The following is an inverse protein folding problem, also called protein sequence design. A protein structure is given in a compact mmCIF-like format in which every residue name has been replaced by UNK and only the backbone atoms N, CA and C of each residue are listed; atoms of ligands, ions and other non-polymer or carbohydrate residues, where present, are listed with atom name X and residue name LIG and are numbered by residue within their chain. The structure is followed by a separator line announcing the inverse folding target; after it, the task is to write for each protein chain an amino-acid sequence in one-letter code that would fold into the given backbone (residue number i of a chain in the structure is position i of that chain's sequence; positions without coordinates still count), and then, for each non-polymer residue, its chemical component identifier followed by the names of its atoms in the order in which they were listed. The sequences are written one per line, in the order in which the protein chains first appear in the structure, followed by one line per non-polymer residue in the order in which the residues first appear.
data_IF_646681372540
#
_entry.id   IF_646681372540
#
_cell.length_a   1.000
_cell.length_b   1.000
_cell.length_c   1.000
_cell.angle_alpha   90.00
_cell.angle_beta   90.00
_cell.angle_gamma   90.00
#
_symmetry.space_group_name_H-M   'P 1'
#
loop_
_entity.id
_entity.type
_entity.pdbx_description
1 polymer ?
#
# COMPACT_ATOMS: atom_id res chain seq x y z
N UNK A 1 -4.79 -6.59 6.56
CA UNK A 1 -4.46 -6.30 5.02
C UNK A 1 -5.58 -5.25 4.04
N UNK A 2 -6.66 -5.95 4.25
CA UNK A 2 -7.59 -5.59 3.48
C UNK A 2 -8.07 -4.18 3.84
N UNK A 3 -8.12 -4.35 4.99
CA UNK A 3 -8.81 -2.93 5.89
C UNK A 3 -7.87 -1.69 5.94
N UNK A 4 -6.72 -2.39 5.94
CA UNK A 4 -5.97 -0.57 5.52
C UNK A 4 -5.61 -0.65 4.04
N UNK A 5 -5.60 -0.88 3.25
CA UNK A 5 -6.07 -0.47 1.89
C UNK A 5 -7.51 0.23 1.75
N UNK A 6 -8.34 -0.43 2.35
CA UNK A 6 -9.67 0.39 2.29
C UNK A 6 -9.60 1.52 2.97
N UNK A 7 -8.76 1.78 4.47
CA UNK A 7 -8.73 2.83 4.69
C UNK A 7 -7.85 4.05 4.31
N UNK A 8 -6.90 3.54 3.27
CA UNK A 8 -5.91 4.59 2.74
C UNK A 8 -6.78 4.97 1.69
N UNK A 9 -7.53 4.24 0.72
CA UNK A 9 -8.32 4.55 -0.25
C UNK A 9 -9.49 5.37 0.27
N UNK A 10 -10.55 4.97 0.95
CA UNK A 10 -11.17 5.84 1.32
C UNK A 10 -10.97 7.04 2.19
N UNK A 11 -9.87 7.51 2.34
CA UNK A 11 -9.29 8.78 2.57
C UNK A 11 -10.04 10.03 1.81
N UNK A 12 -10.82 10.07 0.95
CA UNK A 12 -11.25 10.86 0.47
C UNK A 12 -12.84 11.21 -0.23
N UNK A 13 -13.79 10.04 0.02
CA UNK A 13 -14.95 9.94 0.25
C UNK A 13 -15.84 8.95 1.40
N UNK A 14 -16.64 9.44 2.15
CA UNK A 14 -17.91 8.35 2.52
C UNK A 14 -18.79 7.83 1.75
N UNK A 15 -18.11 6.87 1.43
CA UNK A 15 -18.63 5.27 0.90
C UNK A 15 -18.48 4.23 1.09
N UNK A 16 -19.16 3.27 1.38
CA UNK A 16 -18.63 1.69 2.34
C UNK A 16 -18.65 1.48 0.54
N UNK A 17 -16.96 1.23 0.46
CA UNK A 17 -16.86 -0.51 -0.45
C UNK A 17 -17.22 -1.52 0.41
N UNK A 18 -18.08 -2.18 -0.08
CA UNK A 18 -17.85 -3.74 0.33
C UNK A 18 -16.55 -4.23 -0.57
N UNK A 19 -16.03 -5.09 0.14
CA UNK A 19 -15.02 -6.05 0.07
C UNK A 19 -15.55 -7.44 -0.69
N UNK A 20 -15.23 -7.82 -1.73
CA UNK A 20 -15.91 -9.41 -1.88
C UNK A 20 -15.72 -10.31 -0.84
N UNK A 21 -16.25 -11.31 0.19
CA UNK A 21 -15.90 -12.50 0.96
C UNK A 21 -15.38 -13.11 0.72
N UNK A 22 -14.57 -14.17 0.87
CA UNK A 22 -13.68 -14.95 1.58
C UNK A 22 -13.52 -16.16 0.31
N UNK A 23 -14.20 -16.22 -0.29
CA UNK A 23 -14.75 -17.42 -1.52
C UNK A 23 -14.29 -16.98 -3.13
N UNK A 24 -13.44 -16.29 -3.28
CA UNK A 24 -12.68 -16.42 -4.41
C UNK A 24 -11.62 -17.56 -4.80
N UNK A 25 -11.74 -18.62 -5.51
CA UNK A 25 -10.82 -19.28 -5.33
C UNK A 25 -9.76 -19.12 -6.38
N UNK A 26 -8.29 -19.44 -5.87
CA UNK A 26 -7.36 -18.95 -6.88
C UNK A 26 -6.97 -19.70 -8.15
N UNK A 27 -6.55 -19.16 -9.28
CA UNK A 27 -7.07 -19.79 -10.78
C UNK A 27 -5.65 -20.16 -10.55
N UNK A 28 -5.61 -21.93 -10.91
CA UNK A 28 -4.74 -22.35 -10.90
C UNK A 28 -3.66 -22.88 -12.24
N UNK A 29 -2.32 -22.52 -12.25
CA UNK A 29 -1.12 -22.59 -13.07
C UNK A 29 -1.41 -23.17 -14.33
N UNK A 30 -3.01 -23.87 -15.04
CA UNK A 30 -3.19 -24.45 -16.18
C UNK A 30 -4.03 -24.11 -17.25
N UNK A 31 -4.48 -22.62 -16.81
CA UNK A 31 -5.17 -22.33 -18.13
C UNK A 31 -4.63 -20.71 -18.51
N UNK A 32 -2.99 -21.06 -19.36
CA UNK A 32 -2.45 -20.56 -19.59
C UNK A 32 -2.20 -20.79 -21.36
N UNK A 33 -3.59 -20.82 -21.82
CA UNK A 33 -3.33 -21.20 -23.71
C UNK A 33 -4.03 -20.44 -24.49
N UNK A 34 -3.66 -20.23 -25.40
CA UNK A 34 -4.71 -19.36 -26.45
C UNK A 34 -4.84 -17.95 -26.58
N UNK A 35 -3.87 -16.91 -26.90
CA UNK A 35 -4.22 -15.36 -27.51
C UNK A 35 -5.01 -15.47 -29.18
N UNK A 36 -5.38 -14.73 -29.56
CA UNK A 36 -5.21 -13.80 -30.55
C UNK A 36 -5.14 -12.76 -30.46
N UNK A 37 -3.84 -12.40 -31.17
CA UNK A 37 -3.59 -10.71 -31.17
C UNK A 37 -4.79 -9.94 -31.93
N UNK A 38 -5.00 -8.55 -31.24
CA UNK A 38 -4.98 -7.23 -31.98
C UNK A 38 -5.58 -6.14 -31.05
N UNK A 39 -4.85 -5.04 -30.97
CA UNK A 39 -4.92 -3.98 -29.69
C UNK A 39 -4.94 -3.11 -30.79
N UNK A 40 -6.34 -2.36 -30.42
CA UNK A 40 -6.27 -0.82 -30.67
C UNK A 40 -5.19 0.40 -29.06
N UNK A 41 -4.76 1.42 -29.81
CA UNK A 41 -4.05 1.88 -28.75
C UNK A 41 -5.24 3.17 -27.88
N UNK A 42 -4.93 2.71 -26.62
CA UNK A 42 -5.54 3.52 -25.46
C UNK A 42 -6.20 3.15 -24.32
N UNK A 43 -5.97 1.92 -24.42
CA UNK A 43 -6.25 1.38 -22.59
C UNK A 43 -4.81 1.21 -21.84
N UNK A 44 -5.30 1.83 -20.88
CA UNK A 44 -4.61 1.60 -19.44
C UNK A 44 -4.18 0.04 -19.06
N UNK A 45 -3.21 -0.37 -18.85
CA UNK A 45 -3.21 -1.94 -18.63
C UNK A 45 -3.99 -2.35 -17.51
N UNK A 46 -4.96 -2.77 -17.22
CA UNK A 46 -5.71 -2.97 -15.69
C UNK A 46 -5.47 -4.65 -15.80
N UNK A 47 -4.99 -5.73 -15.31
CA UNK A 47 -5.51 -7.26 -15.20
C UNK A 47 -6.89 -7.71 -15.25
N UNK A 48 -7.53 -8.52 -16.23
CA UNK A 48 -8.53 -8.80 -16.58
C UNK A 48 -8.89 -9.54 -14.80
N UNK A 49 -10.47 -8.70 -14.34
CA UNK A 49 -11.03 -9.87 -13.15
C UNK A 49 -11.06 -8.90 -12.08
N UNK A 50 -10.38 -8.06 -11.81
CA UNK A 50 -10.23 -6.83 -10.60
C UNK A 50 -11.40 -5.92 -10.68
N UNK A 51 -12.01 -6.11 -9.54
CA UNK A 51 -13.51 -4.94 -9.28
C UNK A 51 -12.48 -3.14 -9.59
N UNK A 52 -12.93 -2.37 -10.49
CA UNK A 52 -12.31 -0.99 -10.26
C UNK A 52 -12.83 -0.55 -9.22
N UNK A 53 -12.25 0.21 -8.76
CA UNK A 53 -12.50 1.21 -7.18
C UNK A 53 -12.93 2.41 -8.04
N UNK A 54 -14.16 2.75 -7.42
CA UNK A 54 -15.18 3.74 -7.72
C UNK A 54 -14.59 4.38 -6.72
N UNK A 55 -13.40 5.23 -7.44
CA UNK A 55 -13.09 6.52 -6.00
C UNK A 55 -11.77 7.26 -7.17
N UNK A 56 -11.59 8.35 -6.51
CA UNK A 56 -10.39 8.97 -7.20
C UNK A 56 -9.11 8.26 -7.17
N UNK A 57 -8.49 8.10 -8.15
CA UNK A 57 -7.54 6.68 -7.92
C UNK A 57 -5.74 7.82 -7.20
N UNK A 58 -5.54 6.98 -6.17
CA UNK A 58 -4.26 7.78 -5.66
C UNK A 58 -3.27 7.61 -7.25
N UNK A 59 -2.21 8.48 -7.41
CA UNK A 59 -1.24 8.65 -7.88
C UNK A 59 -0.08 7.83 -7.43
N UNK A 60 0.13 8.58 -6.33
CA UNK A 60 1.93 7.89 -5.59
C UNK A 60 1.70 7.53 -4.15
N UNK A 61 1.99 6.06 -4.20
CA UNK A 61 1.37 6.01 -2.92
C UNK A 61 3.01 5.24 -2.12
N UNK A 62 3.20 5.50 -1.27
CA UNK A 62 4.57 4.72 -0.24
C UNK A 62 3.99 3.58 0.81
N UNK A 63 4.34 2.56 0.54
CA UNK A 63 4.48 1.02 1.31
C UNK A 63 5.68 1.44 2.31
N UNK A 64 5.72 1.03 3.50
CA UNK A 64 6.95 0.67 4.86
C UNK A 64 6.63 -0.43 4.86
N UNK A 65 7.33 -0.98 4.67
CA UNK A 65 7.28 -2.34 4.97
C UNK A 65 6.79 -3.75 3.88
N UNK A 66 7.49 -4.01 2.65
CA UNK A 66 7.52 -4.85 1.80
C UNK A 66 6.91 -6.20 2.18
N UNK A 67 7.65 -6.76 2.89
CA UNK A 67 7.66 -7.92 3.31
C UNK A 67 7.40 -9.19 2.66
N UNK A 68 6.77 -10.02 2.28
CA UNK A 68 6.39 -11.10 1.22
C UNK A 68 6.19 -10.37 -0.42
N UNK A 69 5.73 -9.30 -0.32
CA UNK A 69 5.48 -8.22 -1.17
C UNK A 69 3.75 -9.02 -2.09
N UNK A 70 2.93 -9.15 -0.54
CA UNK A 70 1.78 -9.24 -0.64
C UNK A 70 0.76 -8.59 -0.77
N UNK A 71 1.05 -7.56 0.06
CA UNK A 71 0.29 -6.24 -0.20
C UNK A 71 0.53 -5.20 -0.97
N UNK A 72 2.02 -5.50 -1.17
CA UNK A 72 2.42 -4.31 -2.53
C UNK A 72 1.64 -4.55 -3.93
N UNK A 73 1.55 -6.11 -3.92
CA UNK A 73 1.13 -6.62 -5.07
C UNK A 73 -0.31 -6.24 -5.06
N UNK A 74 -1.23 -6.04 -4.41
CA UNK A 74 -2.74 -5.46 -4.00
C UNK A 74 -2.91 -4.16 -4.44
N UNK A 75 -1.67 -3.19 -3.40
CA UNK A 75 -1.65 -1.89 -3.88
C UNK A 75 -1.71 -1.77 -5.16
N UNK A 76 -0.51 -2.19 -6.26
CA UNK A 76 0.17 -2.29 -7.45
C UNK A 76 -1.26 -2.04 -8.32
N UNK A 77 -2.08 -2.84 -7.94
CA UNK A 77 -3.63 -3.28 -8.95
C UNK A 77 -4.45 -1.78 -8.82
N UNK A 78 -3.91 -1.07 -7.58
CA UNK A 78 -4.96 0.00 -7.26
C UNK A 78 -4.57 1.69 -7.21
N UNK A 79 -3.02 1.55 -7.79
CA UNK A 79 -2.10 3.10 -7.79
C UNK A 79 -2.01 3.04 -8.81
N UNK A 80 -1.30 4.28 -9.19
CA UNK A 80 -0.48 5.00 -10.40
C UNK A 80 0.73 4.23 -10.12
N UNK A 81 1.25 4.85 -9.52
CA UNK A 81 3.40 4.56 -8.94
C UNK A 81 2.66 3.98 -7.47
N UNK A 82 3.31 2.76 -7.32
CA UNK A 82 4.04 2.34 -5.94
C UNK A 82 5.59 2.44 -5.02
N UNK A 83 5.58 2.98 -4.99
CA UNK A 83 7.30 2.77 -3.96
C UNK A 83 7.05 1.89 -2.80
N UNK A 84 7.86 1.47 -2.62
CA UNK A 84 7.91 0.11 -0.87
C UNK A 84 9.29 0.07 -0.66
N UNK A 85 9.36 0.49 0.93
CA UNK A 85 10.52 0.05 1.25
C UNK A 85 10.18 -1.27 2.31
N UNK A 86 11.58 -2.05 2.33
CA UNK A 86 12.05 -3.03 3.34
C UNK A 86 13.53 -3.09 3.81
N UNK A 87 13.33 -3.28 5.06
CA UNK A 87 14.66 -3.15 5.97
C UNK A 87 15.46 -4.31 5.46
N UNK A 88 15.09 -5.83 5.15
CA UNK A 88 15.88 -6.78 5.48
C UNK A 88 16.09 -7.67 4.24
N UNK A 89 16.82 -7.06 3.68
CA UNK A 89 17.14 -7.43 2.11
C UNK A 89 16.52 -8.90 1.43
N UNK A 90 17.10 -10.17 2.45
CA UNK A 90 16.61 -11.12 1.89
C UNK A 90 15.00 -11.35 1.65
N UNK A 91 13.94 -10.35 2.60
CA UNK A 91 13.02 -10.52 1.91
C UNK A 91 12.85 -9.43 1.04
N UNK A 92 13.40 -8.48 0.57
CA UNK A 92 12.66 -7.14 -0.61
C UNK A 92 13.56 -8.35 -1.78
N UNK A 93 14.78 -9.01 -1.60
CA UNK A 93 15.24 -10.07 -3.06
C UNK A 93 13.84 -10.62 -3.28
N UNK A 94 13.29 -11.57 -2.33
CA UNK A 94 12.07 -12.42 -2.70
C UNK A 94 10.49 -11.88 -3.05
N UNK A 95 10.45 -10.61 -2.57
CA UNK A 95 8.98 -9.75 -3.02
C UNK A 95 9.49 -9.05 -4.07
N UNK A 96 10.82 -8.78 -4.50
CA UNK A 96 11.02 -7.87 -5.66
C UNK A 96 10.62 -9.66 -6.99
N UNK A 97 11.22 -10.41 -6.62
CA UNK A 97 11.39 -11.76 -7.74
C UNK A 97 9.68 -11.69 -7.86
N UNK A 98 8.62 -12.17 -6.90
CA UNK A 98 7.29 -12.39 -7.09
C UNK A 98 6.61 -11.48 -7.14
N UNK A 99 6.87 -9.99 -7.42
CA UNK A 99 6.15 -8.83 -7.76
C UNK A 99 6.56 -8.85 -9.33
N UNK A 100 7.66 -8.76 -9.95
CA UNK A 100 7.67 -9.00 -11.57
C UNK A 100 7.31 -10.02 -11.95
N UNK A 101 6.98 -11.82 -11.24
CA UNK A 101 6.26 -12.82 -11.93
C UNK A 101 4.52 -12.37 -11.78
N UNK A 102 4.38 -11.39 -11.05
CA UNK A 102 3.23 -10.57 -11.09
C UNK A 102 3.02 -10.13 -12.58
N UNK A 103 3.85 -9.49 -12.91
CA UNK A 103 4.04 -8.14 -13.70
C UNK A 103 3.68 -7.21 -13.38
N UNK A 104 3.32 -6.56 -12.34
CA UNK A 104 3.68 -5.76 -11.73
C UNK A 104 4.74 -4.35 -11.72
N UNK A 105 4.22 -3.80 -12.22
CA UNK A 105 5.12 -2.87 -13.34
C UNK A 105 5.32 -1.41 -12.91
N UNK A 106 4.50 -1.22 -12.24
CA UNK A 106 4.81 0.03 -11.38
C UNK A 106 5.16 0.43 -9.93
N UNK A 107 5.83 -0.88 -9.68
CA UNK A 107 6.41 -0.87 -8.60
C UNK A 107 7.73 -0.79 -8.53
N UNK A 108 8.27 0.09 -7.27
CA UNK A 108 9.59 0.19 -6.85
C UNK A 108 10.23 -0.06 -5.47
N UNK A 109 11.18 -0.96 -5.33
CA UNK A 109 11.68 -1.27 -4.32
C UNK A 109 12.90 -1.57 -3.78
N UNK A 110 12.96 -0.76 -2.61
CA UNK A 110 14.39 -0.01 -1.67
C UNK A 110 14.57 -0.89 -0.88
N UNK A 111 15.65 -1.04 -0.50
CA UNK A 111 16.55 -1.08 1.07
C UNK A 111 16.39 -0.28 1.79
N UNK A 112 15.96 0.16 2.65
CA UNK A 112 15.93 0.89 3.90
C UNK A 112 14.96 0.96 4.68
N UNK A 113 15.87 1.67 6.31
CA UNK A 113 14.93 1.35 7.27
C UNK A 113 13.65 1.97 7.22
N UNK A 114 12.47 1.28 7.81
CA UNK A 114 10.77 1.97 7.26
C UNK A 114 10.58 3.79 8.14
N UNK A 115 11.12 4.03 9.01
CA UNK A 115 11.19 5.02 9.58
C UNK A 115 11.39 6.79 9.14
N UNK A 116 12.23 6.37 7.52
CA UNK A 116 12.62 7.66 6.63
C UNK A 116 11.75 7.57 5.59
N UNK A 117 10.85 6.75 5.38
CA UNK A 117 10.83 6.16 4.51
C UNK A 117 10.90 6.38 2.57
N UNK A 118 10.88 7.10 2.07
CA UNK A 118 11.49 7.47 0.50
C UNK A 118 11.80 8.72 0.34
N UNK A 119 11.89 9.70 0.75
CA UNK A 119 11.91 10.88 0.51
C UNK A 119 12.46 11.59 -1.14
N UNK A 120 12.96 11.02 -1.84
CA UNK A 120 13.17 11.11 -2.86
C UNK A 120 12.05 11.10 -4.00
N UNK A 121 10.98 10.93 -3.49
CA UNK A 121 9.94 10.44 -4.55
C UNK A 121 8.51 11.30 -3.66
N UNK A 122 8.70 11.56 -2.87
CA UNK A 122 7.60 12.41 -1.99
C UNK A 122 7.37 13.60 -3.31
N UNK A 123 5.89 14.06 -2.96
CA UNK A 123 5.05 13.51 -2.35
C UNK A 123 4.47 12.89 -2.12
N UNK A 124 3.48 12.07 -1.48
CA UNK A 124 2.47 10.84 -1.70
C UNK A 124 1.58 11.20 -1.55
N UNK A 125 0.40 10.66 -2.27
CA UNK A 125 -1.04 11.12 -1.54
C UNK A 125 -1.51 9.75 -0.78
N UNK A 126 -0.70 8.85 -1.12
CA UNK A 126 -0.97 7.96 0.23
C UNK A 126 0.21 7.03 0.99
N UNK A 127 0.38 7.14 2.00
CA UNK A 127 1.52 5.81 2.82
C UNK A 127 1.06 4.84 3.67
N UNK A 128 1.27 3.73 3.37
CA UNK A 128 1.00 2.65 4.26
C UNK A 128 1.93 1.69 4.75
N UNK A 129 1.53 1.96 6.31
CA UNK A 129 3.06 1.64 6.96
C UNK A 129 2.49 -0.45 7.58
N UNK A 130 3.33 -1.10 7.45
CA UNK A 130 2.76 -2.10 7.27
C UNK A 130 3.25 -2.89 8.61
N UNK A 131 4.10 -2.23 9.73
CA UNK A 131 4.54 -2.69 10.51
C UNK A 131 4.40 -1.48 11.86
N UNK A 132 4.23 -1.91 13.25
CA UNK A 132 3.61 -1.22 14.32
C UNK A 132 4.69 -0.18 14.39
N UNK A 133 4.30 0.58 14.58
CA UNK A 133 5.09 1.87 15.80
C UNK A 133 4.51 2.38 16.98
N UNK A 134 5.51 2.76 17.95
CA UNK A 134 5.31 3.03 19.40
C UNK A 134 4.58 4.25 18.83
N UNK A 135 5.05 5.47 18.27
CA UNK A 135 4.45 6.94 17.55
C UNK A 135 4.79 7.21 16.15
N UNK A 136 4.05 7.51 15.45
CA UNK A 136 3.99 7.35 13.97
C UNK A 136 5.54 8.60 13.48
N UNK A 137 6.53 8.21 13.03
CA UNK A 137 8.13 8.75 12.45
C UNK A 137 7.46 10.32 11.85
N UNK A 138 7.83 11.21 12.53
CA UNK A 138 7.66 12.86 11.35
C UNK A 138 7.81 12.87 10.15
N UNK A 139 9.20 12.25 9.88
CA UNK A 139 9.41 12.02 8.45
C UNK A 139 8.87 11.30 7.66
N UNK A 140 7.60 10.31 7.79
CA UNK A 140 6.39 9.96 7.05
C UNK A 140 5.59 11.08 7.01
N UNK A 141 4.96 11.66 7.87
CA UNK A 141 4.05 12.78 8.04
C UNK A 141 5.18 13.56 7.12
N UNK A 142 5.84 14.06 7.06
CA UNK A 142 6.31 15.09 5.83
C UNK A 142 6.21 14.96 4.61
N UNK A 143 6.30 13.56 4.49
CA UNK A 143 6.18 13.25 2.75
C UNK A 143 4.73 12.74 2.44
N UNK A 144 3.82 13.16 2.93
CA UNK A 144 2.30 13.09 2.46
C UNK A 144 2.05 14.46 1.68
N UNK A 145 1.45 14.46 0.34
CA UNK A 145 0.97 15.56 -0.28
C UNK A 145 0.59 16.57 0.46
N UNK A 146 -0.15 17.42 0.24
CA UNK A 146 -1.58 18.09 0.32
C UNK A 146 -2.89 17.69 0.11
N UNK A 147 -3.99 17.06 1.42
CA UNK A 147 -4.85 16.17 1.33
C UNK A 147 -4.49 14.35 1.57
N UNK A 148 -3.28 14.28 1.52
CA UNK A 148 -2.77 13.52 1.19
C UNK A 148 -3.26 12.20 2.52
N UNK A 149 -3.45 10.96 2.56
CA UNK A 149 -3.61 10.44 3.63
C UNK A 149 -2.54 8.88 4.25
N UNK A 150 -2.05 8.99 5.62
CA UNK A 150 -1.50 7.89 5.81
C UNK A 150 -2.22 7.02 6.61
N UNK A 151 -2.24 5.51 6.97
CA UNK A 151 -2.55 4.33 7.19
C UNK A 151 -1.40 3.78 8.02
N UNK A 152 -1.18 3.51 9.29
CA UNK A 152 -0.70 2.90 10.10
C UNK A 152 -1.05 2.28 11.16
N UNK A 153 -0.72 0.98 11.85
CA UNK A 153 -0.83 0.61 13.53
C UNK A 153 -0.07 1.29 14.01
N UNK A 154 -0.61 2.40 15.17
CA UNK A 154 0.37 2.39 16.36
C UNK A 154 -0.08 1.91 17.35
N UNK A 155 0.83 2.03 18.35
CA UNK A 155 0.96 1.40 19.89
C UNK A 155 2.38 0.34 20.08
N UNK A 156 2.39 -0.09 21.21
CA UNK A 156 3.10 -0.88 21.77
C UNK A 156 2.75 -2.27 21.55
N UNK A 157 3.51 -3.64 22.16
CA UNK A 157 2.91 -4.61 22.36
C UNK A 157 1.71 -5.40 22.50
N UNK A 158 1.53 -4.43 23.58
CA UNK A 158 0.30 -5.05 24.84
C UNK A 158 -1.04 -4.64 23.69
N UNK A 159 -1.16 -3.55 23.18
CA UNK A 159 -2.07 -2.71 22.56
C UNK A 159 -1.66 -2.09 21.33
N UNK A 160 -2.40 -1.64 20.11
CA UNK A 160 -1.85 -1.44 18.79
C UNK A 160 -3.14 -0.81 18.40
N UNK A 161 -3.31 0.53 17.31
CA UNK A 161 -4.53 0.93 16.69
C UNK A 161 -4.40 0.98 15.77
N UNK A 162 -5.55 0.51 14.74
CA UNK A 162 -4.80 1.61 13.64
C UNK A 162 -5.62 2.60 13.09
N UNK A 163 -4.65 3.44 12.96
CA UNK A 163 -4.42 5.29 12.69
C UNK A 163 -4.69 5.40 11.23
N UNK A 164 -5.78 6.45 10.91
CA UNK A 164 -5.57 6.96 9.64
C UNK A 164 -4.93 8.77 10.47
N UNK A 165 -3.87 9.17 9.32
CA UNK A 165 -3.52 10.24 9.26
C UNK A 165 -3.44 11.14 8.06
N UNK A 166 -4.43 12.52 8.32
CA UNK A 166 -4.32 13.44 7.14
C UNK A 166 -3.70 14.46 7.27
N UNK A 167 -3.44 14.75 5.71
CA UNK A 167 -2.60 15.96 5.93
C UNK A 167 -3.69 17.19 5.53
N UNK A 168 -3.98 17.87 6.34
CA UNK A 168 -4.76 19.48 6.41
C UNK A 168 -4.17 20.48 5.91
N UNK A 169 -4.88 21.88 5.67
CA UNK A 169 -4.48 23.16 6.00
C UNK A 169 -4.21 23.30 7.13
N UNK A 170 -2.51 23.38 7.31
CA UNK A 170 -2.25 24.06 8.68
C UNK A 170 -2.19 22.66 9.84
N UNK A 171 -1.45 21.66 9.22
CA UNK A 171 -1.19 20.65 10.20
C UNK A 171 -1.91 18.74 9.61
N UNK A 172 -1.94 18.33 10.99
CA UNK A 172 -2.67 17.31 10.59
C UNK A 172 -4.13 16.56 11.11
N UNK A 173 -4.62 16.06 10.80
CA UNK A 173 -5.73 15.72 11.44
C UNK A 173 -5.94 13.91 11.93
N UNK A 174 -5.64 13.02 13.10
CA UNK A 174 -5.61 12.01 13.49
C UNK A 174 -7.44 11.26 13.91
N UNK A 175 -7.25 10.62 13.16
CA UNK A 175 -8.58 9.32 13.27
C UNK A 175 -8.02 7.82 13.78
N UNK A 176 -8.87 7.06 14.96
CA UNK A 176 -8.31 6.17 15.44
C UNK A 176 -9.45 5.15 14.44
N UNK A 177 -9.21 4.04 13.93
CA UNK A 177 -9.96 2.84 13.25
C UNK A 177 -10.75 1.92 13.74
N UNK A 178 -9.55 1.03 14.27
CA UNK A 178 -9.64 -0.15 14.82
C UNK A 178 -8.92 -0.65 15.21
N UNK A 179 -8.70 -1.89 16.53
CA UNK A 179 -7.65 -2.41 17.17
C UNK A 179 -7.11 -3.49 16.18
N UNK A 180 -5.97 -3.74 16.48
CA UNK A 180 -5.14 -4.30 15.32
C UNK A 180 -3.53 -5.06 16.55
N UNK A 181 -3.23 -6.43 15.41
CA UNK A 181 -1.45 -6.68 15.75
C UNK A 181 -0.85 -6.86 14.79
N UNK A 182 0.39 -6.24 14.98
CA UNK A 182 0.93 -6.16 13.91
C UNK A 182 2.61 -6.61 14.80
N UNK A 183 3.69 -6.58 13.41
CA UNK A 183 4.93 -7.12 13.98
C UNK A 183 5.66 -5.47 14.34
N UNK A 184 6.51 -5.75 15.35
CA UNK A 184 7.16 -3.84 15.36
C UNK A 184 7.76 -3.37 14.29
N UNK A 185 7.25 -2.01 14.10
CA UNK A 185 7.98 -1.01 12.96
C UNK A 185 9.44 -1.05 13.92
N UNK A 186 11.26 -1.56 13.34
CA UNK A 186 12.50 -1.30 13.59
C UNK A 186 12.75 0.32 13.22
N UNK A 187 13.10 0.86 14.29
CA UNK A 187 13.76 2.01 13.27
C UNK A 187 15.14 1.43 13.66
N UNK A 188 15.91 1.74 12.78
CA UNK A 188 17.43 2.10 12.75
C UNK A 188 17.53 2.82 13.46
N UNK A 189 18.33 3.44 14.75
CA UNK A 189 19.00 4.05 15.43
C UNK A 189 20.09 5.01 14.49
#
# INVERSE_FOLDING_TARGET
VARMTEALLNGGVQERVSLPHKDVPMPRAQDAQERPAETPAGETNSAPGMPRAVGKRLHRVLEVGTGSGYQTAVLAALVDELYTVERLEPLMKQARKRLRELGCRNVQVKLSAGGIGWPQHAPYDGILVTAAAVELPPALLEQLAPGGCLVAPVGGPAMQELRRVRRADGGFAYERLELVNFVPLILDN
#
